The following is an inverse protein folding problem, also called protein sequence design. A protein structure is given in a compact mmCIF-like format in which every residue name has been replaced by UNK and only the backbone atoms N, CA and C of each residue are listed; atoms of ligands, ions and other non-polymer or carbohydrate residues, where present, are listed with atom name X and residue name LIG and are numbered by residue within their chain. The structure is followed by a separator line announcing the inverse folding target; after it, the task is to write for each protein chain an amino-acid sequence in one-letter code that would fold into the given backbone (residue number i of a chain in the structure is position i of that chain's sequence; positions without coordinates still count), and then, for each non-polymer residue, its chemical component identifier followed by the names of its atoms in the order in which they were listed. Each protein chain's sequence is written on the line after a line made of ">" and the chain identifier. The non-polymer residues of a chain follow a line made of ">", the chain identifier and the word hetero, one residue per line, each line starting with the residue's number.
data_IF_217086225222
#
_entry.id   IF_217086225222
#
_cell.length_a   1.000
_cell.length_b   1.000
_cell.length_c   1.000
_cell.angle_alpha   90.00
_cell.angle_beta   90.00
_cell.angle_gamma   90.00
#
_symmetry.space_group_name_H-M   'P 1'
#
loop_
_entity.id
_entity.type
_entity.pdbx_description
1 polymer ?
#
# COMPACT_ATOMS: atom_id res chain seq x y z
N UNK A 1 -9.48 -0.75 14.60
CA UNK A 1 -7.87 -1.31 15.25
C UNK A 1 -7.65 -1.70 14.60
N UNK A 2 -6.15 -2.26 14.41
CA UNK A 2 -5.31 -3.38 13.29
C UNK A 2 -5.20 -4.25 14.21
N UNK A 3 -6.03 -5.59 13.68
CA UNK A 3 -6.68 -6.42 14.69
C UNK A 3 -5.61 -7.20 14.75
N UNK A 4 -4.39 -7.43 16.37
CA UNK A 4 -3.61 -7.91 17.35
C UNK A 4 -4.21 -8.60 17.83
N UNK A 5 -4.24 -9.80 17.78
CA UNK A 5 -4.75 -11.18 19.18
C UNK A 5 -5.69 -11.99 18.34
N UNK A 6 -6.78 -13.23 18.97
CA UNK A 6 -7.43 -13.96 18.09
C UNK A 6 -8.53 -13.75 17.42
N UNK A 7 -8.49 -14.19 16.35
CA UNK A 7 -9.99 -13.88 15.29
C UNK A 7 -11.11 -14.05 15.81
N UNK A 8 -12.06 -12.76 16.10
CA UNK A 8 -13.10 -12.88 15.96
C UNK A 8 -13.75 -14.12 15.26
N UNK A 9 -14.69 -14.43 16.26
CA UNK A 9 -15.46 -15.75 14.90
C UNK A 9 -15.00 -15.35 13.29
N UNK A 10 -14.62 -16.54 12.05
CA UNK A 10 -14.90 -15.89 11.12
C UNK A 10 -15.72 -16.71 10.38
N UNK A 11 -16.55 -15.79 9.63
CA UNK A 11 -17.49 -16.28 9.12
C UNK A 11 -17.41 -17.34 7.73
N UNK A 12 -18.33 -17.69 7.72
CA UNK A 12 -18.25 -19.71 6.69
C UNK A 12 -17.55 -19.17 5.52
N UNK A 13 -17.52 -17.96 4.48
CA UNK A 13 -17.03 -17.34 3.36
C UNK A 13 -15.53 -17.39 3.46
N UNK A 14 -15.17 -16.71 4.92
CA UNK A 14 -13.98 -16.02 4.66
C UNK A 14 -12.50 -17.32 4.75
N UNK A 15 -11.56 -17.55 4.16
CA UNK A 15 -10.73 -18.86 4.47
C UNK A 15 -10.02 -18.41 5.25
N UNK A 16 -9.12 -18.97 6.06
CA UNK A 16 -7.84 -19.12 6.43
C UNK A 16 -6.91 -19.59 6.37
N UNK A 17 -5.67 -19.03 6.15
CA UNK A 17 -4.41 -19.76 6.20
C UNK A 17 -3.22 -19.05 7.80
N UNK A 18 -3.03 -20.46 7.72
CA UNK A 18 -2.52 -20.90 9.19
C UNK A 18 -0.97 -20.75 8.21
N UNK A 19 0.01 -19.73 9.22
CA UNK A 19 1.14 -19.43 9.08
C UNK A 19 2.32 -19.40 10.22
N UNK A 20 3.66 -19.64 9.75
CA UNK A 20 4.42 -19.46 10.81
C UNK A 20 5.59 -18.36 10.74
N UNK A 21 5.09 -17.78 12.21
CA UNK A 21 5.56 -16.09 12.41
C UNK A 21 6.87 -15.84 12.12
N UNK A 22 7.27 -14.57 11.87
CA UNK A 22 8.91 -14.52 11.62
C UNK A 22 9.63 -14.86 13.27
N UNK A 23 8.53 -14.16 13.99
CA UNK A 23 8.96 -14.68 15.77
C UNK A 23 9.23 -15.82 16.29
N UNK A 24 8.55 -16.87 15.36
CA UNK A 24 8.03 -17.68 15.90
C UNK A 24 6.85 -18.27 16.42
N UNK A 25 6.35 -19.59 15.98
CA UNK A 25 4.62 -19.73 16.36
C UNK A 25 3.74 -19.37 15.54
N UNK A 26 2.86 -19.88 15.44
CA UNK A 26 1.68 -20.04 14.25
C UNK A 26 0.80 -18.58 14.47
N UNK A 27 0.24 -18.42 13.81
CA UNK A 27 -0.67 -17.18 13.17
C UNK A 27 -1.58 -17.54 12.23
N UNK A 28 -2.93 -17.02 12.22
CA UNK A 28 -3.34 -16.90 10.69
C UNK A 28 -3.83 -15.88 10.33
N UNK A 29 -3.78 -15.86 8.99
CA UNK A 29 -4.22 -14.30 7.94
C UNK A 29 -5.84 -14.98 7.61
N UNK A 30 -6.63 -14.34 7.42
CA UNK A 30 -7.78 -14.45 6.61
C UNK A 30 -7.65 -14.20 5.03
N UNK A 31 -7.88 -14.35 3.75
CA UNK A 31 -8.16 -14.23 2.68
C UNK A 31 -9.55 -14.12 2.24
N UNK A 32 -10.13 -13.99 0.70
CA UNK A 32 -11.48 -13.88 0.19
C UNK A 32 -11.44 -14.02 -1.12
N UNK A 33 -11.94 -14.52 -1.90
CA UNK A 33 -12.42 -14.90 -3.21
C UNK A 33 -13.48 -14.29 -3.83
N UNK A 34 -14.62 -14.43 -3.27
CA UNK A 34 -15.56 -14.66 -3.52
C UNK A 34 -16.45 -12.77 -2.86
N UNK A 35 -17.39 -12.52 -3.52
CA UNK A 35 -18.56 -11.92 -2.58
C UNK A 35 -18.93 -12.23 -1.45
N UNK A 36 -19.12 -12.99 -0.99
CA UNK A 36 -20.10 -13.52 0.09
C UNK A 36 -18.51 -13.54 0.92
N UNK A 37 -17.67 -14.10 0.92
CA UNK A 37 -16.68 -13.47 1.80
C UNK A 37 -15.90 -12.31 1.99
N UNK A 38 -16.35 -11.56 0.89
CA UNK A 38 -16.03 -10.15 1.31
C UNK A 38 -17.29 -9.40 1.95
N UNK A 39 -17.99 -9.99 2.10
CA UNK A 39 -19.71 -9.09 3.14
C UNK A 39 -19.47 -10.38 4.17
N UNK A 40 -18.61 -11.20 4.28
CA UNK A 40 -18.30 -11.93 5.62
C UNK A 40 -17.05 -11.51 6.83
N UNK A 41 -16.58 -10.49 6.02
CA UNK A 41 -15.17 -9.09 6.62
C UNK A 41 -16.28 -8.58 7.04
N UNK A 42 -17.16 -8.03 6.56
CA UNK A 42 -17.85 -6.84 6.77
C UNK A 42 -18.70 -7.65 8.20
N UNK A 43 -19.64 -8.45 8.53
CA UNK A 43 -19.62 -9.32 9.20
C UNK A 43 -18.69 -9.32 10.73
N UNK A 44 -17.58 -9.78 10.23
CA UNK A 44 -16.34 -9.52 11.63
C UNK A 44 -15.98 -8.18 11.85
N UNK A 45 -16.62 -7.12 11.15
CA UNK A 45 -16.78 -5.67 11.62
C UNK A 45 -15.35 -4.81 11.04
N UNK A 46 -15.07 -5.73 9.93
CA UNK A 46 -13.53 -5.21 9.21
C UNK A 46 -14.31 -4.15 8.50
N UNK A 47 -13.35 -3.08 8.83
CA UNK A 47 -13.38 -1.49 8.19
C UNK A 47 -12.25 -1.24 7.03
N UNK A 48 -11.02 -2.31 7.31
CA UNK A 48 -9.63 -1.34 6.76
C UNK A 48 -9.23 -2.86 6.07
N UNK A 49 -9.03 -2.98 4.85
CA UNK A 49 -8.26 -4.27 3.67
C UNK A 49 -6.79 -4.04 4.10
N UNK A 50 -6.63 -4.75 4.18
CA UNK A 50 -4.74 -4.55 4.60
C UNK A 50 -4.17 -6.16 3.84
N UNK A 51 -3.97 -6.28 2.60
CA UNK A 51 -3.57 -7.39 1.80
C UNK A 51 -2.11 -7.29 1.88
N UNK A 52 -1.68 -8.39 1.62
CA UNK A 52 -0.08 -8.76 1.51
C UNK A 52 0.10 -8.40 0.08
N UNK A 53 1.64 -8.06 -0.45
CA UNK A 53 1.97 -8.16 -1.63
C UNK A 53 2.42 -9.35 -2.28
N UNK A 54 1.52 -10.63 -2.26
CA UNK A 54 1.89 -11.82 -3.14
C UNK A 54 0.29 -12.21 -2.11
N UNK A 55 0.04 -13.37 -3.11
CA UNK A 55 -1.05 -14.11 -3.25
C UNK A 55 -0.85 -15.29 -2.35
N UNK A 56 -2.54 -15.90 -2.36
CA UNK A 56 -2.73 -17.23 -1.29
C UNK A 56 -2.03 -18.70 -1.91
N UNK A 57 -1.36 -18.79 -3.20
CA UNK A 57 -0.96 -19.81 -3.67
C UNK A 57 0.16 -20.02 -2.95
N UNK A 58 0.72 -18.38 -3.28
CA UNK A 58 2.25 -18.51 -2.42
C UNK A 58 2.71 -17.45 -1.76
N UNK A 59 2.54 -17.18 -0.37
CA UNK A 59 2.39 -15.86 0.52
C UNK A 59 4.18 -15.85 0.82
N UNK A 60 4.82 -16.68 0.30
CA UNK A 60 6.36 -16.53 0.88
C UNK A 60 7.09 -15.62 0.21
N UNK A 61 6.43 -15.68 -1.51
CA UNK A 61 6.71 -15.49 -2.85
C UNK A 61 5.90 -13.94 -2.83
N UNK A 62 6.84 -13.05 -3.18
CA UNK A 62 6.14 -11.12 -3.12
C UNK A 62 5.71 -11.48 -4.91
N UNK A 63 4.59 -10.94 -4.85
CA UNK A 63 3.94 -10.67 -6.70
C UNK A 63 3.94 -9.49 -7.13
N UNK A 64 4.24 -8.10 -6.21
CA UNK A 64 3.90 -7.11 -6.40
C UNK A 64 4.87 -6.32 -5.29
N UNK A 65 5.39 -4.66 -6.18
CA UNK A 65 6.28 -3.72 -5.07
C UNK A 65 5.02 -2.81 -4.99
N UNK A 66 5.08 -1.91 -3.88
CA UNK A 66 4.48 -1.36 -3.16
C UNK A 66 5.35 0.26 -2.55
N UNK A 67 5.39 1.35 -3.24
CA UNK A 67 6.43 2.40 -3.07
C UNK A 67 5.17 3.42 -1.93
N UNK A 68 5.01 3.65 -0.73
CA UNK A 68 4.32 4.59 0.00
C UNK A 68 4.63 5.96 -0.11
N UNK A 69 4.31 6.48 -0.67
CA UNK A 69 5.05 8.56 -0.69
C UNK A 69 4.28 8.95 0.19
N UNK A 70 4.70 9.01 1.40
CA UNK A 70 4.05 9.97 2.81
C UNK A 70 4.60 11.24 3.16
N UNK A 71 3.81 12.15 2.49
CA UNK A 71 4.25 13.65 3.37
C UNK A 71 4.66 13.93 3.85
N UNK A 72 5.75 14.13 5.10
CA UNK A 72 5.62 14.84 6.73
C UNK A 72 5.43 16.39 6.18
N UNK A 73 5.57 17.04 7.37
CA UNK A 73 4.65 18.19 7.65
C UNK A 73 5.78 19.33 6.92
N UNK A 74 4.75 19.94 6.01
CA UNK A 74 5.24 21.28 5.22
C UNK A 74 5.24 21.17 3.88
N UNK A 75 5.24 19.70 3.42
CA UNK A 75 4.97 19.17 1.98
C UNK A 75 3.73 19.45 1.10
N UNK A 76 4.42 19.92 0.54
CA UNK A 76 2.71 20.25 -0.41
C UNK A 76 2.08 18.92 -1.47
N UNK A 77 0.94 19.00 -2.00
CA UNK A 77 0.44 17.68 -2.31
C UNK A 77 1.03 17.84 -3.65
N UNK A 78 1.59 18.89 -4.59
CA UNK A 78 2.23 18.92 -5.79
C UNK A 78 3.44 18.38 -5.65
N UNK A 79 4.35 18.28 -4.93
CA UNK A 79 5.58 18.08 -4.70
C UNK A 79 5.28 16.01 -4.50
N UNK A 80 4.03 15.71 -3.98
CA UNK A 80 3.72 14.14 -3.93
C UNK A 80 3.82 13.29 -5.40
N UNK A 81 2.76 14.79 -6.01
CA UNK A 81 2.35 14.32 -7.54
C UNK A 81 3.95 14.14 -8.22
N UNK A 82 4.52 15.46 -8.66
CA UNK A 82 5.49 15.34 -9.13
C UNK A 82 6.82 14.30 -8.75
N UNK A 83 6.62 13.72 -7.14
CA UNK A 83 7.24 12.34 -6.69
C UNK A 83 7.38 11.04 -7.56
N UNK A 84 5.90 11.36 -7.89
CA UNK A 84 4.93 9.93 -8.26
C UNK A 84 5.76 10.13 -9.66
N UNK A 85 5.23 11.07 -10.13
CA UNK A 85 5.86 10.98 -11.64
C UNK A 85 7.13 10.58 -11.93
N UNK A 86 8.29 10.90 -11.05
CA UNK A 86 9.34 10.84 -11.25
C UNK A 86 9.25 8.68 -10.79
N UNK A 87 8.75 8.37 -9.54
CA UNK A 87 8.98 6.99 -9.21
C UNK A 87 8.45 6.54 -10.72
N UNK A 88 7.66 7.01 -11.00
CA UNK A 88 6.88 6.39 -12.82
C UNK A 88 8.06 6.19 -13.41
N UNK A 89 8.56 6.92 -13.74
CA UNK A 89 9.30 6.53 -14.88
C UNK A 89 10.72 6.00 -14.42
N UNK A 90 10.98 6.18 -13.00
CA UNK A 90 11.84 5.36 -12.33
C UNK A 90 11.83 3.75 -12.40
N UNK A 91 10.50 3.57 -12.07
CA UNK A 91 9.76 1.98 -12.19
C UNK A 91 9.82 1.65 -14.00
N UNK A 92 8.95 2.66 -14.94
CA UNK A 92 9.18 2.29 -16.31
C UNK A 92 10.32 1.85 -16.92
N UNK A 93 11.23 2.41 -16.25
CA UNK A 93 12.60 2.56 -16.90
C UNK A 93 13.25 1.33 -16.82
N UNK A 94 13.07 0.51 -15.67
CA UNK A 94 13.31 -0.71 -15.10
C UNK A 94 12.24 -2.00 -15.85
N UNK A 95 11.44 -1.42 -16.10
CA UNK A 95 10.53 -2.20 -17.24
C UNK A 95 9.30 -2.60 -16.19
N UNK A 96 9.20 -1.78 -15.77
CA UNK A 96 7.83 -1.88 -14.63
C UNK A 96 6.88 -1.27 -15.11
N UNK A 97 5.38 -1.84 -14.80
CA UNK A 97 4.17 -1.13 -15.25
C UNK A 97 3.67 -0.34 -14.33
N UNK A 98 4.01 0.45 -13.42
CA UNK A 98 3.52 0.95 -11.81
C UNK A 98 1.96 1.45 -12.38
N UNK A 99 1.22 1.32 -11.51
CA UNK A 99 -0.04 2.37 -11.38
C UNK A 99 0.07 2.99 -9.93
N UNK A 100 -0.60 4.44 -10.06
CA UNK A 100 -1.07 4.82 -8.75
C UNK A 100 -2.21 4.71 -7.83
N UNK A 101 -2.05 4.41 -6.84
CA UNK A 101 -3.94 4.31 -5.30
C UNK A 101 -3.11 5.72 -4.54
N UNK A 102 -4.35 6.20 -4.52
CA UNK A 102 -4.72 6.86 -3.90
C UNK A 102 -4.69 6.29 -2.26
N UNK A 103 -4.03 7.02 -0.91
CA UNK A 103 -4.78 6.22 0.55
C UNK A 103 -5.51 6.32 1.33
N UNK A 104 -6.24 7.69 0.94
CA UNK A 104 -7.54 8.56 1.26
C UNK A 104 -6.91 8.32 2.63
N UNK A 105 -5.63 8.83 2.73
CA UNK A 105 -4.90 9.67 3.89
C UNK A 105 -3.89 10.84 3.66
N UNK A 106 -2.68 10.95 3.43
CA UNK A 106 -2.15 12.08 3.47
C UNK A 106 -1.25 11.51 1.88
N UNK A 107 -1.03 10.15 1.93
CA UNK A 107 0.23 9.98 0.91
C UNK A 107 -0.44 9.11 -0.79
N UNK A 108 0.23 8.87 -1.49
CA UNK A 108 -0.07 7.81 -2.40
C UNK A 108 0.82 6.46 -2.43
N UNK A 109 0.42 5.70 -3.14
CA UNK A 109 1.14 4.66 -3.14
C UNK A 109 1.15 4.51 -4.54
N UNK A 110 2.44 3.96 -5.26
CA UNK A 110 3.07 3.27 -6.54
C UNK A 110 2.72 2.46 -6.12
N UNK A 111 2.53 1.28 -6.99
CA UNK A 111 1.99 -0.35 -7.31
C UNK A 111 2.67 -0.57 -8.25
N UNK A 112 3.17 -1.53 -8.41
CA UNK A 112 3.82 -2.53 -9.75
C UNK A 112 3.99 -4.19 -9.46
N UNK A 113 3.13 -4.93 -10.59
CA UNK A 113 3.45 -6.05 -10.14
C UNK A 113 4.73 -6.23 -10.77
N UNK A 114 5.26 -7.77 -10.20
CA UNK A 114 6.72 -8.41 -10.88
C UNK A 114 5.97 -9.35 -11.64
N UNK A 115 7.39 -9.17 -12.61
CA UNK A 115 7.34 -10.26 -13.57
C UNK A 115 7.17 -11.99 -13.84
N UNK A 116 8.39 -11.94 -12.47
CA UNK A 116 8.38 -13.18 -11.69
C UNK A 116 7.98 -12.85 -10.50
N UNK A 117 7.70 -13.48 -9.07
CA UNK A 117 7.85 -13.46 -8.20
C UNK A 117 9.37 -13.48 -7.34
N UNK A 118 9.18 -12.68 -6.40
CA UNK A 118 10.35 -12.29 -5.15
C UNK A 118 10.32 -13.37 -3.91
N UNK A 119 11.34 -13.64 -3.23
CA UNK A 119 11.20 -13.65 -1.72
C UNK A 119 10.72 -12.22 -0.96
N UNK A 120 10.48 -12.18 -0.15
CA UNK A 120 9.94 -10.66 0.43
C UNK A 120 10.88 -9.76 0.74
N UNK A 121 12.27 -10.34 0.66
CA UNK A 121 13.80 -9.95 1.87
C UNK A 121 14.14 -9.62 0.09
N UNK A 122 14.45 -10.46 -0.90
CA UNK A 122 14.65 -9.75 -2.17
C UNK A 122 13.70 -8.63 -2.82
N UNK A 123 12.59 -8.79 -2.51
CA UNK A 123 11.52 -7.33 -2.97
C UNK A 123 11.89 -6.24 -2.28
N UNK A 124 11.74 -6.56 -0.65
CA UNK A 124 12.28 -5.41 -0.14
C UNK A 124 13.85 -4.82 -0.58
N UNK A 125 14.27 -5.41 -0.61
CA UNK A 125 16.14 -4.82 -0.97
C UNK A 125 16.36 -4.17 -2.49
N UNK A 126 15.11 -4.52 -3.41
CA UNK A 126 14.89 -4.20 -4.22
C UNK A 126 14.42 -2.80 -4.64
N UNK A 127 13.34 -2.60 -4.26
CA UNK A 127 12.25 -1.41 -3.24
C UNK A 127 13.17 -0.95 -2.63
N UNK A 128 14.01 -0.96 -1.80
CA UNK A 128 14.98 -0.04 -1.10
C UNK A 128 16.09 0.40 -2.08
N UNK A 129 16.51 -0.14 -2.79
CA UNK A 129 17.51 0.54 -3.45
C UNK A 129 16.50 1.67 -4.88
N UNK A 130 15.83 1.07 -5.17
CA UNK A 130 14.68 2.17 -6.61
C UNK A 130 14.65 3.45 -5.20
N UNK A 131 13.94 3.27 -4.05
CA UNK A 131 13.68 4.40 -3.23
C UNK A 131 15.05 5.43 -2.74
N UNK A 132 15.95 4.42 -2.35
CA UNK A 132 17.45 5.40 -2.62
C UNK A 132 17.83 6.14 -3.78
N UNK A 133 17.79 5.19 -4.67
CA UNK A 133 18.35 6.15 -5.94
C UNK A 133 17.54 7.02 -5.85
N UNK A 134 16.07 7.47 -6.20
CA UNK A 134 15.41 8.65 -6.45
C UNK A 134 15.51 10.26 -5.24
N UNK A 135 15.97 9.35 -4.11
CA UNK A 135 16.42 10.14 -2.66
C UNK A 135 17.43 10.86 -2.98
N UNK A 136 18.78 10.26 -3.73
CA UNK A 136 20.14 10.87 -3.81
C UNK A 136 19.57 11.80 -4.75
N UNK A 137 18.43 11.54 -5.57
CA UNK A 137 18.54 13.06 -6.59
C UNK A 137 18.58 14.23 -5.66
N UNK A 138 17.93 14.21 -4.32
CA UNK A 138 17.22 15.48 -3.99
C UNK A 138 17.55 14.95 -2.09
N UNK A 139 18.34 15.08 -1.58
CA UNK A 139 18.90 14.58 -0.14
C UNK A 139 17.93 15.72 1.11
N UNK A 140 17.64 16.80 0.46
CA UNK A 140 17.03 17.32 1.58
C UNK A 140 15.34 17.76 1.47
N UNK A 141 15.13 17.09 -0.20
CA UNK A 141 13.74 16.99 0.04
C UNK A 141 12.66 15.80 0.30
N UNK A 142 13.71 14.63 0.01
CA UNK A 142 13.59 13.07 0.32
C UNK A 142 14.52 12.29 1.89
N UNK A 143 13.85 11.34 2.14
CA UNK A 143 13.83 10.41 3.26
C UNK A 143 13.08 9.35 2.74
N UNK A 144 14.85 8.18 3.28
CA UNK A 144 14.19 6.99 3.23
C UNK A 144 13.74 6.01 4.38
N UNK A 145 14.19 6.62 5.25
CA UNK A 145 13.94 6.52 6.57
C UNK A 145 12.82 6.64 7.23
N UNK A 146 12.42 5.56 8.21
CA UNK A 146 11.13 5.65 8.93
C UNK A 146 11.28 6.75 10.27
N UNK A 147 12.09 6.98 10.37
CA UNK A 147 12.26 7.53 11.45
C UNK A 147 11.42 9.02 11.18
N UNK A 148 10.72 9.35 12.37
CA UNK A 148 9.38 10.38 12.56
C UNK A 148 10.45 11.84 12.16
N UNK A 149 11.15 12.17 12.96
CA UNK A 149 11.86 12.99 13.59
C UNK A 149 12.78 13.35 12.08
N UNK A 150 12.85 12.77 11.22
CA UNK A 150 13.61 12.84 9.90
C UNK A 150 12.86 13.58 8.57
N UNK A 151 11.61 13.35 9.01
CA UNK A 151 10.49 13.49 8.45
C UNK A 151 9.82 14.93 7.89
N UNK A 152 10.51 16.13 8.66
CA UNK A 152 9.41 17.59 8.51
C UNK A 152 10.62 18.20 7.36
N UNK A 153 9.63 18.57 6.25
CA UNK A 153 9.92 19.35 5.24
C UNK A 153 10.64 18.32 4.54
N UNK A 154 10.40 17.21 4.32
CA UNK A 154 10.74 15.92 3.40
C UNK A 154 9.66 15.07 3.29
N UNK A 155 9.41 14.72 2.30
CA UNK A 155 8.98 13.15 1.56
C UNK A 155 9.34 12.33 1.82
N UNK A 156 8.98 11.33 2.78
CA UNK A 156 9.22 9.94 3.39
C UNK A 156 9.19 8.80 2.20
N UNK A 157 10.04 8.46 1.26
CA UNK A 157 9.67 7.44 -0.03
C UNK A 157 9.75 5.56 0.44
N UNK A 158 8.75 5.51 1.32
CA UNK A 158 8.32 4.00 2.20
C UNK A 158 8.60 2.81 1.07
N UNK A 159 9.38 2.40 1.33
CA UNK A 159 9.55 0.87 0.62
C UNK A 159 9.58 -0.41 2.11
N UNK A 160 9.36 -0.02 2.93
CA UNK A 160 9.08 -1.09 3.79
C UNK A 160 7.91 -2.02 3.85
N UNK A 161 7.09 -1.68 2.89
CA UNK A 161 5.68 -2.21 2.64
C UNK A 161 6.07 -3.61 1.97
N UNK A 162 7.28 -3.97 1.42
CA UNK A 162 7.85 -4.86 0.41
C UNK A 162 8.17 -6.45 1.56
N UNK A 163 8.17 -6.15 3.04
CA UNK A 163 8.92 -6.88 3.89
C UNK A 163 8.05 -8.42 3.56
N UNK A 164 8.52 -9.20 4.56
CA UNK A 164 7.70 -10.54 4.70
C UNK A 164 6.18 -10.08 5.90
N UNK A 165 5.07 -10.17 5.95
CA UNK A 165 4.51 -9.58 6.68
C UNK A 165 3.83 -8.40 6.85
N UNK A 166 4.59 -7.41 6.14
CA UNK A 166 4.22 -6.21 6.17
C UNK A 166 2.54 -5.81 5.20
N UNK A 167 2.21 -4.95 5.39
CA UNK A 167 1.15 -4.71 4.39
C UNK A 167 0.53 -3.15 3.91
N UNK A 168 -0.05 -2.96 3.09
CA UNK A 168 -0.26 -1.80 2.68
C UNK A 168 -1.80 -1.71 2.29
N UNK A 169 -2.87 -0.44 2.57
CA UNK A 169 -3.75 -0.57 2.73
C UNK A 169 -4.41 -0.93 1.30
N UNK A 170 -5.75 -2.09 1.16
CA UNK A 170 -5.94 -2.31 -0.27
C UNK A 170 -6.78 -1.94 -0.99
N UNK A 171 -6.60 -1.94 -2.21
CA UNK A 171 -7.50 -1.17 -3.39
C UNK A 171 -9.05 -1.19 -2.55
N UNK A 172 -9.41 -0.37 -3.31
CA UNK A 172 -10.75 -0.12 -2.98
C UNK A 172 -11.15 0.01 -1.27
N UNK A 173 -10.43 -0.16 -0.03
CA UNK A 173 -10.60 -0.71 1.30
C UNK A 173 -10.89 0.93 1.54
N UNK A 174 -11.96 1.29 2.74
CA UNK A 174 -12.47 2.33 3.00
C UNK A 174 -11.15 2.68 4.21
N UNK A 175 -11.21 3.61 4.70
CA UNK A 175 -10.09 4.12 5.74
C UNK A 175 -11.40 4.53 7.04
N UNK A 176 -10.53 4.52 8.43
CA UNK A 176 -11.43 4.76 9.22
C UNK A 176 -10.24 6.23 9.89
N UNK A 177 -10.80 7.12 8.77
CA UNK A 177 -10.80 8.68 8.60
C UNK A 177 -12.06 9.05 8.93
N UNK A 178 -11.77 10.70 9.46
CA UNK A 178 -12.96 11.37 8.98
C UNK A 178 -14.08 11.44 7.55
N UNK A 179 -14.71 11.13 7.37
CA UNK A 179 -15.59 10.93 5.74
C UNK A 179 -15.38 9.78 5.18
N UNK A 180 -14.73 8.77 5.90
CA UNK A 180 -14.19 7.40 5.41
C UNK A 180 -13.84 7.62 3.99
N UNK A 181 -12.85 8.01 3.43
CA UNK A 181 -11.83 8.26 2.29
C UNK A 181 -11.91 6.84 1.94
N UNK A 182 -11.09 6.58 0.50
CA UNK A 182 -11.16 5.54 -0.16
C UNK A 182 -10.00 5.17 -0.76
N UNK A 183 -9.22 4.13 -0.44
CA UNK A 183 -7.76 3.94 -1.16
C UNK A 183 -8.17 3.47 -2.87
N UNK A 184 -8.16 4.19 -3.46
CA UNK A 184 -8.96 4.04 -4.86
C UNK A 184 -7.24 3.90 -5.64
N UNK A 185 -7.45 2.80 -6.53
CA UNK A 185 -6.70 3.29 -7.99
C UNK A 185 -6.99 4.20 -8.97
N UNK A 186 -6.41 5.15 -8.88
CA UNK A 186 -6.46 5.75 -10.02
C UNK A 186 -5.45 6.19 -11.05
N UNK A 187 -6.08 7.18 -12.43
CA UNK A 187 -5.17 6.80 -13.73
C UNK A 187 -4.03 8.00 -13.46
N UNK A 188 -3.12 7.71 -14.23
CA UNK A 188 -1.91 8.80 -14.12
C UNK A 188 -2.14 10.26 -14.31
N UNK A 189 -3.33 9.94 -15.81
CA UNK A 189 -3.56 11.42 -15.94
C UNK A 189 -4.85 12.19 -14.89
N UNK A 190 -5.21 11.53 -14.01
CA UNK A 190 -5.89 12.13 -12.89
C UNK A 190 -4.80 12.44 -11.69
N UNK A 191 -3.48 11.60 -11.57
CA UNK A 191 -2.60 12.46 -10.73
C UNK A 191 -1.94 13.10 -11.24
N UNK A 192 -1.83 13.12 -12.34
CA UNK A 192 -1.54 14.51 -13.15
C UNK A 192 -2.12 16.17 -12.98
N UNK A 193 -3.29 15.54 -12.89
CA UNK A 193 -4.47 16.69 -12.59
C UNK A 193 -4.54 16.82 -11.29
N UNK A 194 -3.98 16.64 -10.45
CA UNK A 194 -4.28 16.96 -8.89
C UNK A 194 -4.89 16.25 -7.74
N UNK A 195 -5.72 15.29 -8.67
CA UNK A 195 -6.32 14.78 -7.49
C UNK A 195 -5.88 14.07 -6.36
N UNK A 196 -6.56 14.99 -5.00
CA UNK A 196 -5.83 14.63 -3.62
C UNK A 196 -5.99 13.49 -3.24
N UNK A 197 -5.70 12.79 -2.22
CA UNK A 197 -5.56 11.37 -1.66
C UNK A 197 -6.84 10.94 -1.20
N UNK A 198 -7.77 11.78 -0.56
CA UNK A 198 -8.83 11.76 -0.06
C UNK A 198 -10.44 12.04 -0.77
N UNK A 199 -9.88 12.07 -2.07
CA UNK A 199 -10.98 12.40 -2.95
C UNK A 199 -12.26 11.54 -3.13
N UNK A 200 -12.20 10.34 -3.09
CA UNK A 200 -13.57 9.58 -2.71
C UNK A 200 -13.27 8.82 -1.59
N UNK A 201 -15.10 9.26 -0.63
CA UNK A 201 -15.53 8.25 -0.13
C UNK A 201 -16.56 7.64 -0.05
N UNK A 202 -17.08 7.23 1.41
CA UNK A 202 -17.89 6.12 1.17
C UNK A 202 -19.38 6.99 0.28
N UNK A 203 -19.30 8.48 1.06
CA UNK A 203 -20.74 9.24 1.03
C UNK A 203 -20.39 9.69 -0.88
N UNK A 204 -18.85 9.91 -1.22
CA UNK A 204 -18.81 10.32 -2.82
C UNK A 204 -17.84 9.18 -3.21
N UNK A 205 -18.18 8.13 -3.32
CA UNK A 205 -17.70 7.19 -4.23
C UNK A 205 -17.49 7.20 -5.57
N UNK A 206 -16.26 6.41 -6.24
CA UNK A 206 -16.19 6.61 -7.83
C UNK A 206 -17.24 6.23 -8.44
N UNK A 207 -17.34 6.51 -9.37
CA UNK A 207 -18.44 6.98 -10.52
C UNK A 207 -18.08 6.29 -11.80
N UNK A 208 -18.64 5.05 -11.82
CA UNK A 208 -18.39 4.50 -13.35
C UNK A 208 -18.49 5.18 -14.20
N UNK A 209 -17.28 5.50 -15.01
CA UNK A 209 -18.01 6.14 -16.58
C UNK A 209 -17.93 5.00 -17.39
#
# INVERSE_FOLDING_TARGET
>A
FYHKGPLPPIADDVHQLRIEKREGGQGVRVWVDSLAGLLGLVEMDVVELHPWAATVDDIEEADMLVFDLDPGDGIAWDFVIETALRMRHLLEGEGFKPWPKLTGGKGLHLMTPLPQTLTHDAAHNYARRLAQQLARTDPDRYVTSASLARRPGRLFIDYLRNGRGTTAVGAYSPRVREGFPIAAPVTWKGVERGICSDAFTLNRPFRRR
#
